data_IF_812747125217
#
_entry.id   IF_812747125217
#
_cell.length_a   1.000
_cell.length_b   1.000
_cell.length_c   1.000
_cell.angle_alpha   90.00
_cell.angle_beta   90.00
_cell.angle_gamma   90.00
#
_symmetry.space_group_name_H-M   'P 1'
#
loop_
_entity.id
_entity.type
_entity.pdbx_description
1 polymer ?
#
# COMPACT_ATOMS: atom_id res chain seq x y z
N UNK A 1 -8.17 12.94 -24.56
CA UNK A 1 -6.67 12.02 -24.85
C UNK A 1 -6.01 11.09 -23.11
N UNK A 2 -6.94 11.77 -21.90
CA UNK A 2 -5.97 10.99 -21.28
C UNK A 2 -6.74 9.65 -21.01
N UNK A 3 -7.82 9.21 -21.48
CA UNK A 3 -8.08 7.94 -21.02
C UNK A 3 -7.16 6.90 -21.53
N UNK A 4 -6.55 6.83 -23.01
CA UNK A 4 -5.81 6.20 -23.46
C UNK A 4 -4.35 6.00 -22.97
N UNK A 5 -3.84 7.00 -22.58
CA UNK A 5 -2.94 6.97 -21.77
C UNK A 5 -2.89 6.58 -20.17
N UNK A 6 -3.61 6.27 -19.60
CA UNK A 6 -4.33 5.77 -18.25
C UNK A 6 -4.57 4.26 -18.66
N UNK A 7 -4.90 3.66 -19.80
CA UNK A 7 -5.19 2.45 -20.08
C UNK A 7 -3.69 2.26 -20.42
N UNK A 8 -3.06 2.56 -21.48
CA UNK A 8 -1.50 2.36 -21.49
C UNK A 8 -0.37 2.05 -19.97
N UNK A 9 -0.81 3.23 -19.13
CA UNK A 9 -0.43 2.76 -17.58
C UNK A 9 -0.65 1.62 -17.25
N UNK A 10 -1.64 1.58 -17.46
CA UNK A 10 -2.70 0.17 -16.64
C UNK A 10 -1.89 -0.86 -17.02
N UNK A 11 -2.01 -1.04 -17.91
CA UNK A 11 -1.19 -2.15 -19.25
C UNK A 11 -0.21 -2.57 -18.52
N UNK A 12 0.76 -1.59 -18.35
CA UNK A 12 2.42 -1.82 -18.21
C UNK A 12 2.33 -2.07 -16.78
N UNK A 13 1.46 -1.74 -16.52
CA UNK A 13 1.40 -2.21 -14.72
C UNK A 13 0.79 -3.67 -14.38
N UNK A 14 -0.09 -3.72 -15.15
CA UNK A 14 -0.14 -5.30 -15.22
C UNK A 14 0.80 -6.14 -15.85
N UNK A 15 1.51 -5.46 -16.87
CA UNK A 15 2.94 -6.65 -17.04
C UNK A 15 3.76 -6.20 -16.34
N UNK A 16 4.32 -5.39 -15.79
CA UNK A 16 5.29 -5.78 -14.67
C UNK A 16 4.82 -6.41 -13.71
N UNK A 17 3.70 -6.47 -12.70
CA UNK A 17 3.15 -7.65 -11.80
C UNK A 17 3.23 -9.00 -12.15
N UNK A 18 3.15 -9.22 -13.76
CA UNK A 18 3.44 -10.58 -14.28
C UNK A 18 4.58 -10.83 -14.61
N UNK A 19 5.52 -9.96 -14.59
CA UNK A 19 6.90 -10.03 -15.42
C UNK A 19 7.33 -11.52 -14.18
N UNK A 20 8.21 -12.30 -14.60
CA UNK A 20 9.38 -12.99 -14.09
C UNK A 20 10.34 -12.71 -12.98
N UNK A 21 11.15 -11.10 -12.54
CA UNK A 21 11.25 -10.30 -12.15
C UNK A 21 10.23 -9.81 -11.35
N UNK A 22 10.51 -9.89 -9.86
CA UNK A 22 9.64 -9.22 -8.71
C UNK A 22 9.89 -7.77 -8.63
N UNK A 23 9.03 -6.99 -8.94
CA UNK A 23 8.78 -5.61 -8.82
C UNK A 23 9.68 -5.16 -8.03
N UNK A 24 10.68 -4.09 -7.84
CA UNK A 24 11.02 -3.49 -6.92
C UNK A 24 9.46 -3.17 -5.61
N UNK A 25 9.69 -2.65 -4.50
CA UNK A 25 9.05 -1.92 -3.67
C UNK A 25 8.19 -0.97 -4.30
N UNK A 26 9.03 0.30 -4.87
CA UNK A 26 8.05 1.55 -5.20
C UNK A 26 7.51 1.10 -6.59
N UNK A 27 8.08 0.17 -7.32
CA UNK A 27 7.07 -0.15 -8.71
C UNK A 27 5.92 -1.00 -8.21
N UNK A 28 6.27 -2.23 -7.10
CA UNK A 28 4.79 -2.63 -6.41
C UNK A 28 3.48 -1.51 -6.07
N UNK A 29 4.38 -1.01 -5.23
CA UNK A 29 3.44 0.10 -4.71
C UNK A 29 2.79 1.14 -5.67
N UNK A 30 3.47 1.53 -6.93
CA UNK A 30 2.83 2.70 -7.88
C UNK A 30 1.73 1.44 -8.64
N UNK A 31 2.32 0.62 -9.38
CA UNK A 31 1.50 -0.60 -9.88
C UNK A 31 0.46 -0.41 -9.50
N UNK A 32 0.19 -1.05 -8.24
CA UNK A 32 -1.57 -1.71 -7.41
C UNK A 32 -2.34 -0.37 -7.04
N UNK A 33 -1.30 0.75 -7.02
CA UNK A 33 -2.27 2.42 -6.57
C UNK A 33 -2.93 2.78 -8.18
N UNK A 34 -2.10 2.67 -9.07
CA UNK A 34 -3.28 2.79 -10.50
C UNK A 34 -4.11 1.88 -10.63
N UNK A 35 -3.54 0.66 -10.74
CA UNK A 35 -4.94 -0.31 -10.68
C UNK A 35 -5.67 -0.49 -9.76
N UNK A 36 -5.99 -0.08 -8.63
CA UNK A 36 -6.97 0.18 -7.79
C UNK A 36 -8.22 0.89 -8.07
N UNK A 37 -7.85 1.91 -9.07
CA UNK A 37 -9.19 2.54 -9.93
C UNK A 37 -9.72 1.51 -10.67
N UNK A 38 -9.19 0.44 -11.41
CA UNK A 38 -10.18 -0.36 -11.94
C UNK A 38 -10.49 -1.95 -11.87
N UNK A 39 -10.07 -2.22 -10.73
CA UNK A 39 -9.94 -3.34 -9.82
C UNK A 39 -9.67 -3.18 -8.34
N UNK A 40 -10.73 -2.56 -7.29
CA UNK A 40 -9.92 -2.17 -6.12
C UNK A 40 -10.18 -3.32 -5.46
N UNK A 41 -11.19 -4.23 -5.70
CA UNK A 41 -11.30 -5.61 -4.92
C UNK A 41 -9.62 -6.34 -4.68
N UNK A 42 -9.16 -6.28 -5.96
CA UNK A 42 -7.87 -7.00 -5.98
C UNK A 42 -6.34 -6.26 -5.46
N UNK A 43 -6.47 -5.04 -5.44
CA UNK A 43 -5.52 -4.07 -5.70
C UNK A 43 -5.42 -3.00 -4.39
N UNK A 44 -6.53 -3.13 -3.76
CA UNK A 44 -6.84 -2.54 -2.27
C UNK A 44 -5.86 -3.21 -1.48
N UNK A 45 -6.08 -4.41 -1.27
CA UNK A 45 -4.62 -5.07 -0.19
C UNK A 45 -3.87 -5.08 -0.63
N UNK A 46 -3.26 -5.53 -1.55
CA UNK A 46 -2.20 -5.52 -1.75
C UNK A 46 -1.28 -3.98 -2.20
N UNK A 47 -2.00 -2.62 -2.33
CA UNK A 47 -1.80 -1.27 -2.33
C UNK A 47 -1.16 -1.22 -1.02
N UNK A 48 -1.82 -1.63 0.33
CA UNK A 48 -2.07 -1.61 1.56
C UNK A 48 -0.49 -1.94 1.73
N UNK A 49 -0.28 -3.14 1.83
CA UNK A 49 0.75 -4.06 1.88
C UNK A 49 2.15 -3.77 1.35
N UNK A 50 2.31 -3.46 0.27
CA UNK A 50 3.18 -2.64 -1.01
C UNK A 50 3.20 -1.14 0.05
N UNK A 51 2.52 -0.79 0.26
CA UNK A 51 2.87 0.73 1.26
C UNK A 51 3.99 0.49 2.65
N UNK A 52 3.15 -0.32 3.26
CA UNK A 52 4.21 -1.51 4.80
C UNK A 52 5.35 -1.46 4.17
N UNK A 53 5.47 -2.29 2.98
CA UNK A 53 6.92 -2.63 2.65
C UNK A 53 7.99 -1.41 2.47
N UNK A 54 7.31 -0.78 1.29
CA UNK A 54 7.93 0.70 1.43
C UNK A 54 8.97 1.21 2.48
N UNK A 55 8.06 1.23 3.52
CA UNK A 55 8.80 1.76 4.60
C UNK A 55 10.13 1.56 4.93
N UNK A 56 10.06 0.12 4.63
CA UNK A 56 11.73 -0.49 5.15
C UNK A 56 12.74 0.00 4.19
N UNK A 57 12.41 0.39 2.83
CA UNK A 57 13.50 0.62 2.33
C UNK A 57 14.08 1.89 1.55
N UNK A 58 15.23 1.91 1.24
CA UNK A 58 15.33 3.51 0.49
C UNK A 58 14.90 3.85 -0.45
N UNK A 59 14.79 5.58 -0.36
CA UNK A 59 14.90 5.89 0.56
C UNK A 59 14.09 6.62 2.01
N UNK A 60 12.82 5.91 1.45
CA UNK A 60 11.93 5.89 2.85
C UNK A 60 12.26 5.46 3.97
N UNK A 61 12.88 4.78 3.83
CA UNK A 61 13.55 4.26 5.46
C UNK A 61 14.50 5.11 6.10
N UNK A 62 14.80 6.52 5.29
CA UNK A 62 15.94 8.10 6.00
C UNK A 62 14.76 8.67 6.66
N UNK A 63 13.46 8.63 6.04
CA UNK A 63 12.58 9.89 6.14
C UNK A 63 11.07 9.74 6.81
N UNK A 64 11.15 10.07 8.29
CA UNK A 64 10.26 9.48 9.22
C UNK A 64 8.78 9.75 8.64
N UNK A 65 9.20 10.80 8.44
CA UNK A 65 7.39 11.42 7.31
C UNK A 65 6.48 11.13 6.47
N UNK A 66 7.60 10.36 5.62
CA UNK A 66 7.41 10.00 4.32
C UNK A 66 6.88 8.09 5.10
N UNK A 67 7.25 7.43 6.15
CA UNK A 67 6.96 6.61 6.43
C UNK A 67 5.86 6.57 6.99
N UNK A 68 5.34 7.63 8.07
CA UNK A 68 4.06 8.06 8.46
C UNK A 68 3.26 8.04 7.75
N UNK A 69 3.34 8.76 6.42
CA UNK A 69 2.06 8.97 5.28
C UNK A 69 1.90 7.62 4.42
N UNK A 70 2.93 6.69 4.47
CA UNK A 70 2.77 5.35 3.54
C UNK A 70 2.13 4.43 5.01
N UNK A 71 2.43 4.64 6.10
CA UNK A 71 1.25 3.62 6.95
C UNK A 71 -0.15 4.25 7.13
N UNK A 72 -0.30 5.68 7.40
CA UNK A 72 -1.27 6.09 7.39
C UNK A 72 -2.53 6.01 6.21
N UNK A 73 -1.58 6.30 4.80
CA UNK A 73 -1.99 5.34 3.76
C UNK A 73 -2.80 4.27 3.34
N UNK A 74 -1.82 3.55 3.92
CA UNK A 74 -1.83 1.67 3.96
C UNK A 74 -3.21 1.29 4.97
N UNK A 75 -3.40 2.27 6.17
CA UNK A 75 -4.38 2.14 7.11
C UNK A 75 -5.58 1.99 6.12
N UNK A 76 -5.66 3.57 5.40
CA UNK A 76 -6.86 3.88 5.13
C UNK A 76 -7.15 2.87 3.63
N UNK A 77 -6.17 2.98 2.51
CA UNK A 77 -6.59 1.75 1.75
C UNK A 77 -6.93 0.11 2.54
N UNK A 78 -6.28 -0.43 3.07
CA UNK A 78 -6.80 -1.41 3.48
C UNK A 78 -8.52 -1.08 4.47
N UNK A 79 -8.82 0.24 5.02
CA UNK A 79 -10.09 0.30 5.18
C UNK A 79 -10.78 0.43 4.30
N UNK A 80 -10.56 0.95 3.17
CA UNK A 80 -11.39 1.16 1.88
C UNK A 80 -11.77 0.08 1.69
N UNK A 81 -10.98 -1.04 1.51
CA UNK A 81 -11.16 -2.94 1.53
C UNK A 81 -12.76 -3.32 1.36
N UNK A 82 -13.45 -3.67 0.33
CA UNK A 82 -14.92 -3.62 0.63
C UNK A 82 -15.24 -4.73 1.81
N UNK A 83 -16.06 -4.76 2.42
CA UNK A 83 -16.77 -5.43 3.84
C UNK A 83 -16.90 -7.20 3.82
N UNK A 84 -17.48 -7.31 1.88
CA UNK A 84 -17.71 -8.30 1.67
C UNK A 84 -15.92 -9.29 1.39
N UNK A 85 -15.16 -8.76 1.19
CA UNK A 85 -13.77 -9.40 0.96
C UNK A 85 -13.71 -10.15 2.33
N UNK A 86 -13.61 -11.44 1.96
CA UNK A 86 -12.90 -12.22 3.21
C UNK A 86 -11.13 -11.88 4.05
N UNK A 87 -10.83 -11.11 3.27
CA UNK A 87 -9.40 -11.09 3.15
C UNK A 87 -9.27 -9.76 4.26
N UNK A 88 -10.18 -9.16 4.27
CA UNK A 88 -10.16 -7.54 5.14
C UNK A 88 -9.81 -7.48 6.40
N UNK A 89 -10.56 -8.25 7.26
CA UNK A 89 -10.07 -8.65 8.42
C UNK A 89 -8.84 -8.74 8.71
N UNK A 90 -8.28 -9.91 7.92
CA UNK A 90 -6.32 -10.21 8.49
C UNK A 90 -5.66 -9.16 7.55
N UNK A 91 -6.42 -8.10 6.46
CA UNK A 91 -5.13 -7.20 5.92
C UNK A 91 -5.26 -5.91 6.74
N UNK A 92 -6.53 -5.80 7.47
CA UNK A 92 -6.47 -4.62 8.81
C UNK A 92 -5.47 -4.55 9.89
N UNK A 93 -5.80 -6.01 10.19
CA UNK A 93 -4.94 -6.67 11.64
C UNK A 93 -3.54 -6.62 11.28
N UNK A 94 -3.32 -7.11 10.02
CA UNK A 94 -1.53 -6.82 9.42
C UNK A 94 -1.25 -5.71 9.32
N UNK A 95 -2.23 -4.64 8.50
CA UNK A 95 -1.60 -2.94 8.68
C UNK A 95 -1.13 -2.38 10.18
N UNK A 96 -2.34 -2.50 11.24
CA UNK A 96 -2.39 -2.10 12.01
C UNK A 96 -0.58 -2.75 13.19
N UNK A 97 -0.85 -3.84 13.29
CA UNK A 97 0.96 -4.03 13.52
C UNK A 97 1.73 -3.93 12.82
N UNK A 98 1.58 -3.72 11.93
CA UNK A 98 3.36 -2.82 11.56
C UNK A 98 2.79 -1.71 11.55
N UNK A 99 2.01 -1.21 11.54
CA UNK A 99 1.91 0.35 12.15
C UNK A 99 2.06 0.72 12.88
N UNK A 100 1.89 0.03 14.21
CA UNK A 100 1.80 0.16 15.23
C UNK A 100 3.54 -0.20 15.80
N UNK A 101 4.32 -1.08 15.60
CA UNK A 101 5.53 -1.51 15.51
C UNK A 101 6.32 -0.28 15.23
N UNK A 102 6.09 0.30 13.62
CA UNK A 102 6.84 1.01 13.26
C UNK A 102 6.70 2.37 13.80
N UNK A 103 5.75 3.18 14.48
CA UNK A 103 5.28 4.22 15.00
C UNK A 103 6.33 4.02 16.60
N UNK A 104 6.35 3.08 17.13
CA UNK A 104 6.62 2.98 18.39
C UNK A 104 8.73 2.78 17.94
N UNK A 105 8.80 2.14 17.05
CA UNK A 105 10.63 2.45 16.71
C UNK A 105 10.77 3.95 16.21
N UNK A 106 10.00 4.41 15.74
CA UNK A 106 10.53 5.81 15.10
C UNK A 106 9.85 6.67 16.45
N UNK A 107 9.60 6.56 17.70
CA UNK A 107 9.00 7.34 18.87
C UNK A 107 7.50 7.79 18.14
N UNK A 108 7.19 7.60 17.46
CA UNK A 108 5.91 8.38 16.95
C UNK A 108 4.80 8.07 17.84
N UNK A 109 3.58 8.78 18.06
CA UNK A 109 2.86 8.67 18.93
C UNK A 109 1.62 7.68 18.54
N UNK A 110 0.89 6.69 18.93
CA UNK A 110 -0.57 5.52 18.58
C UNK A 110 -1.66 6.83 17.82
N UNK A 111 -2.28 6.49 17.35
CA UNK A 111 -3.90 6.99 17.12
C UNK A 111 -4.19 6.96 18.20
N UNK A 112 -4.84 7.96 18.46
CA UNK A 112 -5.63 8.24 20.46
C UNK A 112 -6.35 6.70 20.19
N UNK A 113 -7.20 6.55 19.27
CA UNK A 113 -8.19 5.35 19.08
C UNK A 113 -7.90 4.04 19.04
N UNK A 114 -6.39 3.76 19.42
CA UNK A 114 -6.01 2.19 19.35
C UNK A 114 -4.98 2.33 20.53
N UNK A 115 -5.23 3.36 21.70
CA UNK A 115 -4.73 2.97 23.15
C UNK A 115 -5.69 2.70 23.58
#
# INVERSE_FOLDING_TARGET
MSSHVDQELALRARVLLSGSEPPTPWQAYRAHRLLAADNPAVHLPRLALAAIELTGHYPVLLRPDLQLALMEEALAVAAAVPARDPFRPEALRQIRRAYTERALQLGIPLPPEWS
#
